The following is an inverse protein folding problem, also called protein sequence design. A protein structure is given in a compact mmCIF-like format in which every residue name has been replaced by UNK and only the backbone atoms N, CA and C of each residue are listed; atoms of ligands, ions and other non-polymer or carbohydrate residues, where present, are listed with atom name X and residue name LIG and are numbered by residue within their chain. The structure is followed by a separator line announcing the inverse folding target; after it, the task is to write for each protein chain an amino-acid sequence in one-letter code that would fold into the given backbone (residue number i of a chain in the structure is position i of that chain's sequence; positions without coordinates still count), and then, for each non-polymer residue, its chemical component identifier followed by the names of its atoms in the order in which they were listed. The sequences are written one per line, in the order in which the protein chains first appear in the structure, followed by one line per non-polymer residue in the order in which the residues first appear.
data_IF_576941051198
#
_entry.id   IF_576941051198
#
_cell.length_a   1.000
_cell.length_b   1.000
_cell.length_c   1.000
_cell.angle_alpha   90.00
_cell.angle_beta   90.00
_cell.angle_gamma   90.00
#
_symmetry.space_group_name_H-M   'P 1'
#
loop_
_entity.id
_entity.type
_entity.pdbx_description
1 polymer ?
#
# COMPACT_ATOMS: atom_id res chain seq x y z
N UNK A 1 4.20 7.87 -0.60
CA UNK A 1 3.69 6.65 -1.10
C UNK A 1 2.53 5.89 -0.62
N UNK A 2 1.37 5.02 -0.78
CA UNK A 2 0.37 4.40 -0.27
C UNK A 2 1.38 3.10 -1.34
N UNK A 3 1.54 2.10 -0.80
CA UNK A 3 2.18 0.83 -1.33
C UNK A 3 1.54 -0.29 -1.56
N UNK A 4 0.59 -0.97 -2.77
CA UNK A 4 0.05 -2.11 -2.43
C UNK A 4 1.10 -3.40 -3.31
N UNK A 5 1.07 -4.15 -2.79
CA UNK A 5 1.80 -5.14 -3.03
C UNK A 5 0.91 -5.92 -4.18
N UNK A 6 2.35 -6.82 -4.96
CA UNK A 6 1.16 -7.37 -5.73
C UNK A 6 0.98 -8.93 -5.60
N UNK A 7 1.17 -9.90 -6.52
CA UNK A 7 0.55 -11.57 -6.39
C UNK A 7 -0.45 -12.26 -6.43
N UNK A 8 -1.34 -11.39 -7.30
CA UNK A 8 -2.44 -12.26 -7.66
C UNK A 8 -3.47 -12.21 -6.70
N UNK A 9 -3.73 -11.21 -5.93
CA UNK A 9 -4.37 -11.26 -4.53
C UNK A 9 -4.65 -12.25 -3.50
N UNK A 10 -3.35 -13.07 -3.89
CA UNK A 10 -3.20 -14.78 -2.55
C UNK A 10 -1.89 -14.62 -2.42
N UNK A 11 -0.89 -13.93 -2.62
CA UNK A 11 0.31 -13.90 -2.02
C UNK A 11 0.92 -12.69 -1.88
N UNK A 12 2.18 -12.95 -1.69
CA UNK A 12 2.95 -11.51 -1.05
C UNK A 12 2.12 -11.16 0.33
N UNK A 13 3.09 -10.18 0.35
CA UNK A 13 2.81 -9.55 2.06
C UNK A 13 3.91 -8.09 2.33
N UNK A 14 3.94 -7.51 3.53
CA UNK A 14 4.75 -6.18 3.47
C UNK A 14 6.23 -6.94 3.60
N UNK A 15 6.52 -7.86 4.62
CA UNK A 15 7.94 -8.56 4.56
C UNK A 15 8.32 -8.72 3.27
N UNK A 16 7.64 -9.33 2.22
CA UNK A 16 8.32 -9.55 0.98
C UNK A 16 9.00 -8.63 0.29
N UNK A 17 7.97 -7.82 -0.03
CA UNK A 17 7.90 -6.10 -0.38
C UNK A 17 9.04 -4.90 0.38
N UNK A 18 9.26 -5.59 1.80
CA UNK A 18 9.95 -4.55 2.10
C UNK A 18 11.58 -3.93 1.23
N UNK A 19 12.25 -4.51 0.82
CA UNK A 19 13.12 -4.77 0.30
C UNK A 19 12.71 -3.42 -1.02
N UNK A 20 11.51 -3.38 -1.69
CA UNK A 20 11.66 -2.56 -2.84
C UNK A 20 11.01 -1.54 -2.57
N UNK A 21 9.97 -1.47 -1.18
CA UNK A 21 9.28 -0.43 -0.56
C UNK A 21 10.50 0.75 0.32
N UNK A 22 11.33 -0.24 0.82
CA UNK A 22 12.35 0.55 1.30
C UNK A 22 13.16 1.52 0.04
N UNK A 23 13.87 0.31 -1.14
CA UNK A 23 14.58 1.19 -1.97
C UNK A 23 13.64 2.47 -2.37
N UNK A 24 12.62 2.21 -2.93
CA UNK A 24 11.53 3.34 -3.21
C UNK A 24 11.38 4.37 -2.29
N UNK A 25 10.90 4.48 -1.32
CA UNK A 25 11.27 5.56 -0.11
C UNK A 25 12.38 6.05 -0.01
N UNK A 26 13.95 5.59 -0.52
CA UNK A 26 14.77 6.24 -1.12
C UNK A 26 15.19 7.31 -2.05
N UNK A 27 14.32 6.20 -2.96
CA UNK A 27 14.54 7.03 -4.63
C UNK A 27 13.76 8.12 -4.54
N UNK A 28 12.83 8.10 -4.12
CA UNK A 28 11.22 9.46 -4.11
C UNK A 28 11.47 10.39 -2.83
N UNK A 29 12.44 9.75 -2.27
CA UNK A 29 12.68 10.76 -0.91
C UNK A 29 10.94 11.35 -0.25
N UNK A 30 10.48 10.26 0.13
CA UNK A 30 9.14 10.16 0.83
C UNK A 30 8.60 8.93 1.79
N UNK A 31 8.08 9.16 2.36
CA UNK A 31 7.50 8.20 3.54
C UNK A 31 6.40 6.84 2.58
N UNK A 32 6.95 5.97 2.72
CA UNK A 32 6.31 4.73 1.92
C UNK A 32 5.39 3.82 3.35
N UNK A 33 4.19 3.86 3.04
CA UNK A 33 3.64 2.98 3.51
C UNK A 33 3.20 1.65 2.97
N UNK A 34 3.54 0.38 3.69
CA UNK A 34 3.09 -0.90 2.45
C UNK A 34 2.23 -0.97 3.21
N UNK A 35 0.56 -1.73 2.50
CA UNK A 35 -0.69 -2.27 3.26
C UNK A 35 -0.27 -3.62 3.12
N UNK A 36 -0.70 -3.89 3.55
CA UNK A 36 -0.63 -5.87 4.25
C UNK A 36 -2.34 -6.20 3.88
N UNK A 37 -2.82 -5.79 2.58
CA UNK A 37 -4.30 -6.02 2.79
C UNK A 37 -5.29 -7.46 3.14
N UNK A 38 -6.53 -7.80 3.05
CA UNK A 38 -6.92 -8.60 3.21
C UNK A 38 -6.52 -9.49 1.78
N UNK A 39 -6.39 -10.68 1.88
CA UNK A 39 -6.16 -11.45 1.09
C UNK A 39 -7.43 -12.95 0.23
N UNK A 40 -7.43 -13.30 -0.94
CA UNK A 40 -8.19 -14.17 -1.40
C UNK A 40 -6.97 -15.58 -1.07
N UNK A 41 -8.16 -16.90 -0.60
CA UNK A 41 -9.63 -16.61 -0.81
C UNK A 41 -10.60 -16.88 -0.03
N UNK A 42 -10.11 -16.25 1.28
CA UNK A 42 -10.22 -16.30 2.69
C UNK A 42 -10.86 -14.64 2.75
N UNK A 43 -10.86 -13.93 1.58
CA UNK A 43 -11.40 -12.58 1.49
C UNK A 43 -11.57 -12.55 0.20
N UNK A 44 -12.45 -12.99 -0.30
CA UNK A 44 -12.70 -12.59 -2.01
C UNK A 44 -12.91 -10.82 -2.57
N UNK A 45 -12.91 -11.34 -3.48
CA UNK A 45 -13.19 -9.59 -4.01
C UNK A 45 -14.33 -8.98 -3.19
N UNK A 46 -14.57 -7.55 -2.96
CA UNK A 46 -13.64 -6.73 -2.87
C UNK A 46 -13.13 -6.31 -1.94
N UNK A 47 -12.68 -6.65 -0.94
CA UNK A 47 -11.98 -6.84 0.12
C UNK A 47 -10.79 -6.70 0.00
N UNK A 48 -9.93 -6.62 -0.77
CA UNK A 48 -8.61 -6.27 -1.15
C UNK A 48 -8.52 -4.43 -1.42
N UNK A 49 -9.80 -4.33 -2.26
CA UNK A 49 -10.17 -2.73 -2.38
C UNK A 49 -10.61 -2.23 -1.66
N UNK A 50 -11.61 -2.72 -0.51
CA UNK A 50 -11.68 -1.83 0.59
C UNK A 50 -10.74 -1.18 1.74
N UNK A 51 -9.89 -2.42 2.16
CA UNK A 51 -8.52 -1.99 2.33
C UNK A 51 -7.72 -1.25 2.13
N UNK A 52 -7.41 -0.64 0.71
CA UNK A 52 -6.52 0.28 0.03
C UNK A 52 -6.98 1.13 0.02
N UNK A 53 -8.47 1.37 -0.16
CA UNK A 53 -9.07 2.86 -0.07
C UNK A 53 -8.98 3.53 1.65
N UNK A 54 -9.24 2.41 2.53
CA UNK A 54 -9.80 3.36 3.81
C UNK A 54 -8.20 3.32 4.50
N UNK A 55 -7.06 2.75 3.91
CA UNK A 55 -5.54 3.09 4.20
C UNK A 55 -5.16 4.85 3.03
N UNK A 56 -5.47 4.45 2.41
CA UNK A 56 -5.13 5.78 1.39
C UNK A 56 -6.12 6.97 1.97
N UNK A 57 -7.25 6.80 3.08
CA UNK A 57 -8.09 7.50 3.57
C UNK A 57 -7.84 8.58 4.87
N UNK A 58 -7.52 6.96 5.95
CA UNK A 58 -6.78 7.21 6.73
C UNK A 58 -5.48 8.20 6.74
N UNK A 59 -4.83 8.21 5.40
CA UNK A 59 -3.40 9.21 5.81
C UNK A 59 -3.80 10.24 5.02
N UNK A 60 -4.93 10.33 4.47
CA UNK A 60 -5.15 11.82 4.16
C UNK A 60 -5.83 12.39 5.24
N UNK A 61 -5.64 11.88 6.42
CA UNK A 61 -5.82 12.89 7.38
C UNK A 61 -4.86 12.92 8.72
N UNK A 62 -4.22 11.49 8.74
CA UNK A 62 -3.23 10.92 9.58
C UNK A 62 -1.71 10.87 8.86
N UNK A 63 -1.35 11.42 7.80
CA UNK A 63 0.29 11.01 7.57
C UNK A 63 1.26 12.13 8.37
N UNK A 64 0.46 13.14 8.86
CA UNK A 64 2.07 13.90 9.65
C UNK A 64 2.31 13.05 11.00
N UNK A 65 0.92 12.35 11.85
CA UNK A 65 1.75 10.96 12.52
C UNK A 65 2.71 10.27 12.24
N UNK A 66 3.13 10.19 10.99
CA UNK A 66 4.23 9.36 10.27
C UNK A 66 5.24 9.98 9.61
N UNK A 67 5.12 11.50 10.05
CA UNK A 67 6.26 12.27 9.56
C UNK A 67 6.15 12.76 7.69
N UNK A 68 5.10 12.25 7.31
CA UNK A 68 3.89 12.46 5.91
C UNK A 68 2.90 14.06 5.77
N UNK A 69 2.98 14.20 4.35
CA UNK A 69 1.65 15.22 4.33
C UNK A 69 1.03 14.83 3.47
N UNK A 70 -0.69 14.57 4.55
CA UNK A 70 -1.60 13.79 3.82
C UNK A 70 -2.58 14.40 2.50
N UNK A 71 -1.83 15.92 2.25
CA UNK A 71 -2.34 16.43 0.91
C UNK A 71 -1.12 16.39 -0.25
N UNK A 72 -0.34 15.37 -0.34
CA UNK A 72 0.62 15.27 -0.95
C UNK A 72 0.65 13.68 -1.34
N UNK A 73 -0.26 13.03 -1.06
CA UNK A 73 -0.63 11.36 -1.27
C UNK A 73 -0.16 10.95 -2.74
N UNK A 74 0.17 9.49 -3.18
CA UNK A 74 0.80 8.72 -3.84
C UNK A 74 -0.09 7.61 -4.10
N UNK A 75 -0.13 6.79 -4.87
CA UNK A 75 -0.53 5.47 -5.04
C UNK A 75 0.08 4.80 -5.82
N UNK A 76 0.67 3.77 -5.22
CA UNK A 76 1.76 2.83 -6.54
C UNK A 76 1.68 1.13 -5.92
N UNK A 77 1.77 0.59 -6.81
CA UNK A 77 2.06 -0.82 -6.82
C UNK A 77 2.24 -1.98 -8.54
N UNK A 78 2.82 -3.07 -7.88
CA UNK A 78 2.83 -3.95 -8.98
C UNK A 78 1.99 -4.98 -9.02
N UNK A 79 1.98 -5.89 -10.53
CA UNK A 79 1.03 -6.57 -10.95
C UNK A 79 -0.64 -6.33 -10.52
N UNK A 80 -1.43 -7.31 -9.58
CA UNK A 80 -2.67 -7.07 -8.57
C UNK A 80 -2.27 -5.81 -8.02
N UNK A 81 -1.19 -5.20 -7.82
CA UNK A 81 -0.90 -4.36 -6.87
C UNK A 81 -1.50 -3.01 -7.22
N UNK A 82 -0.75 -2.52 -8.44
CA UNK A 82 -0.93 -1.85 -9.48
C UNK A 82 -2.64 -1.64 -9.92
N UNK A 83 -3.82 -2.67 -10.57
CA UNK A 83 -4.88 -2.83 -9.73
C UNK A 83 -5.71 -2.37 -9.23
N UNK A 84 -5.14 -2.39 -7.87
CA UNK A 84 -5.57 -1.82 -6.48
C UNK A 84 -5.68 -0.18 -6.92
#
# INVERSE_FOLDING_TARGET
VVYFHGGGWVLGNTRSYDPLCTFLARAVEAVVVSVDYRMAPEHRAPMAVHDCVDSVRWLAEHADSLGGNGSRLAVSGDSAGSNL
#
